data_IF_242155133816
#
_entry.id   IF_242155133816
#
_cell.length_a   1.000
_cell.length_b   1.000
_cell.length_c   1.000
_cell.angle_alpha   90.00
_cell.angle_beta   90.00
_cell.angle_gamma   90.00
#
_symmetry.space_group_name_H-M   'P 1'
#
loop_
_entity.id
_entity.type
_entity.pdbx_description
1 polymer ?
#
# COMPACT_ATOMS: atom_id res chain seq x y z
N UNK A 1 -42.67 -23.42 -30.14
CA UNK A 1 -41.22 -23.70 -29.14
C UNK A 1 -40.64 -22.59 -29.48
N UNK A 2 -40.65 -21.49 -29.01
CA UNK A 2 -38.99 -21.31 -28.06
C UNK A 2 -37.97 -20.34 -28.77
N UNK A 3 -37.87 -19.12 -29.37
CA UNK A 3 -37.44 -18.45 -28.50
C UNK A 3 -35.71 -18.17 -28.41
N UNK A 4 -35.50 -17.39 -28.81
CA UNK A 4 -33.83 -16.55 -28.91
C UNK A 4 -33.13 -16.76 -27.49
N UNK A 5 -31.71 -16.35 -28.05
CA UNK A 5 -31.21 -15.86 -27.05
C UNK A 5 -29.28 -15.56 -27.29
N UNK A 6 -29.61 -14.13 -27.75
CA UNK A 6 -28.02 -13.15 -27.61
C UNK A 6 -27.80 -13.50 -26.25
N UNK A 7 -25.89 -13.36 -25.92
CA UNK A 7 -25.72 -13.12 -24.69
C UNK A 7 -24.93 -12.59 -25.20
N UNK A 8 -24.56 -11.35 -24.41
CA UNK A 8 -23.58 -10.41 -24.28
C UNK A 8 -22.32 -10.40 -24.00
N UNK A 9 -21.59 -10.19 -24.13
CA UNK A 9 -19.90 -9.57 -23.54
C UNK A 9 -20.25 -8.64 -22.38
N UNK A 10 -20.41 -9.24 -21.25
CA UNK A 10 -20.30 -8.22 -19.93
C UNK A 10 -18.83 -8.13 -19.23
N UNK A 11 -17.92 -7.14 -19.98
CA UNK A 11 -16.96 -7.00 -19.00
C UNK A 11 -17.08 -6.42 -17.78
N UNK A 12 -16.44 -7.43 -16.46
CA UNK A 12 -16.76 -7.05 -15.17
C UNK A 12 -15.50 -6.17 -14.96
N UNK A 13 -16.34 -5.29 -14.10
CA UNK A 13 -15.36 -4.15 -13.74
C UNK A 13 -15.38 -4.85 -12.18
N UNK A 14 -14.19 -5.61 -11.92
CA UNK A 14 -14.03 -5.83 -10.42
C UNK A 14 -13.96 -5.19 -10.26
N UNK A 15 -14.33 -4.05 -9.21
CA UNK A 15 -14.82 -3.32 -7.79
C UNK A 15 -14.16 -3.94 -6.83
N UNK A 16 -13.17 -4.75 -6.22
CA UNK A 16 -13.13 -5.11 -5.35
C UNK A 16 -13.19 -4.26 -4.29
N UNK A 17 -14.45 -4.92 -3.56
CA UNK A 17 -14.52 -4.28 -2.24
C UNK A 17 -13.87 -4.37 -1.24
N UNK A 18 -12.73 -3.80 -1.27
CA UNK A 18 -11.83 -4.04 0.25
C UNK A 18 -12.55 -3.49 1.32
N UNK A 19 -12.67 -4.33 2.56
CA UNK A 19 -12.98 -3.75 3.88
C UNK A 19 -11.80 -2.60 4.53
N UNK A 20 -11.81 -1.75 4.36
CA UNK A 20 -10.87 -0.73 4.71
C UNK A 20 -11.44 -1.03 6.12
N UNK A 21 -10.60 -1.11 7.11
CA UNK A 21 -11.10 -1.34 8.46
C UNK A 21 -9.84 0.08 9.01
N UNK A 22 -10.35 1.23 9.11
CA UNK A 22 -10.16 2.33 9.56
C UNK A 22 -10.01 2.35 11.04
N UNK A 23 -9.12 2.93 11.55
CA UNK A 23 -8.84 2.92 12.92
C UNK A 23 -8.20 4.11 13.66
N UNK A 24 -9.25 5.35 13.69
CA UNK A 24 -9.19 6.52 14.70
C UNK A 24 -9.60 6.69 15.59
N UNK A 25 -8.74 6.48 17.00
CA UNK A 25 -9.19 6.60 18.34
C UNK A 25 -9.03 7.75 18.85
N UNK A 26 -10.27 7.88 19.73
CA UNK A 26 -10.01 9.49 20.73
C UNK A 26 -8.99 9.29 22.13
N UNK A 27 -9.08 7.94 22.33
CA UNK A 27 -8.00 7.47 23.63
C UNK A 27 -6.41 7.86 23.65
N UNK A 28 -5.83 8.86 22.56
CA UNK A 28 -4.80 8.76 23.12
C UNK A 28 -4.45 10.06 22.06
N UNK A 29 -4.61 11.18 22.48
CA UNK A 29 -4.53 12.49 21.59
C UNK A 29 -3.48 12.60 20.34
N UNK A 30 -2.70 11.68 20.76
CA UNK A 30 -1.17 11.71 19.91
C UNK A 30 -0.43 10.32 19.66
N UNK A 31 -1.10 9.48 18.37
CA UNK A 31 -0.96 8.69 18.43
C UNK A 31 -1.23 8.55 16.55
N UNK A 32 -0.33 7.44 15.77
CA UNK A 32 -0.52 6.81 14.64
C UNK A 32 -1.60 6.65 14.34
N UNK A 33 -2.58 6.51 13.22
CA UNK A 33 -3.52 5.80 12.81
C UNK A 33 -3.30 4.92 11.74
N UNK A 34 -3.67 3.62 11.77
CA UNK A 34 -3.86 2.29 11.12
C UNK A 34 -4.61 2.08 10.35
N UNK A 35 -4.48 1.45 9.24
CA UNK A 35 -5.21 1.08 7.94
C UNK A 35 -4.74 -0.15 7.77
N UNK A 36 -5.48 -1.62 7.16
CA UNK A 36 -4.76 -2.87 6.65
C UNK A 36 -5.74 -2.66 5.67
N UNK A 37 -5.07 -4.08 4.57
CA UNK A 37 -6.11 -3.83 3.34
C UNK A 37 -5.61 -5.22 2.64
N UNK A 38 -6.39 -5.45 1.75
CA UNK A 38 -5.17 -6.35 0.29
C UNK A 38 -4.53 -5.32 -0.63
N UNK A 39 -4.91 -3.80 -0.39
CA UNK A 39 -4.15 -2.58 -1.23
C UNK A 39 -4.79 -2.72 -2.61
N UNK A 40 -3.96 -2.17 -3.63
CA UNK A 40 -4.91 -2.18 -4.87
C UNK A 40 -3.63 -2.34 -6.15
N UNK A 41 -4.49 -2.58 -7.01
CA UNK A 41 -3.45 -2.99 -8.39
C UNK A 41 -2.84 -1.20 -8.63
N UNK A 42 -1.57 -1.72 -8.92
CA UNK A 42 -1.24 0.02 -9.59
C UNK A 42 -1.84 0.37 -10.93
N UNK A 43 -1.22 -1.32 -11.71
CA UNK A 43 -2.16 -1.56 -13.07
C UNK A 43 -2.43 -3.07 -12.96
N UNK A 44 -4.22 -2.85 -13.58
CA UNK A 44 -5.10 -4.06 -13.30
C UNK A 44 -4.19 -5.28 -13.95
N UNK A 45 -3.28 -5.12 -15.55
CA UNK A 45 -2.63 -6.08 -16.36
C UNK A 45 -1.25 -6.35 -15.66
N UNK A 46 -0.80 -6.06 -14.61
CA UNK A 46 0.34 -6.67 -13.95
C UNK A 46 0.09 -7.59 -12.59
N UNK A 47 0.55 -8.62 -13.24
CA UNK A 47 -0.08 -9.35 -11.69
C UNK A 47 1.39 -10.23 -11.13
N UNK A 48 2.41 -9.92 -10.97
CA UNK A 48 3.87 -10.24 -10.42
C UNK A 48 4.47 -9.57 -9.46
N UNK A 49 3.77 -8.53 -9.08
CA UNK A 49 4.24 -7.43 -8.55
C UNK A 49 3.47 -7.33 -7.14
N UNK A 50 3.58 -6.38 -5.86
CA UNK A 50 2.95 -6.94 -5.04
C UNK A 50 1.97 -5.56 -5.06
N UNK A 51 1.09 -5.69 -4.02
CA UNK A 51 -0.05 -4.74 -4.07
C UNK A 51 0.15 -2.98 -3.42
N UNK A 52 -0.53 -2.26 -4.28
CA UNK A 52 -0.22 -0.60 -3.55
C UNK A 52 -1.23 -0.07 -2.95
N UNK A 53 -1.33 1.25 -2.71
CA UNK A 53 -2.05 2.11 -2.12
C UNK A 53 -2.57 2.60 -3.24
N UNK A 54 -3.94 2.46 -2.66
CA UNK A 54 -5.02 3.45 -3.50
C UNK A 54 -4.71 4.86 -3.66
N UNK A 55 -3.61 5.70 -3.37
CA UNK A 55 -3.10 6.80 -3.52
C UNK A 55 -1.95 6.76 -4.29
N UNK A 56 -1.06 5.65 -5.05
CA UNK A 56 -0.57 5.32 -5.62
C UNK A 56 0.34 6.45 -6.74
N UNK A 57 -1.00 6.75 -7.73
CA UNK A 57 -0.59 7.61 -9.11
C UNK A 57 -1.60 8.91 -8.47
N UNK A 58 -2.08 9.63 -7.24
CA UNK A 58 -2.26 10.23 -7.20
C UNK A 58 -1.32 11.59 -6.50
N UNK A 59 -1.39 13.30 -6.75
CA UNK A 59 -0.96 13.95 -6.55
C UNK A 59 -0.58 14.25 -5.25
N UNK A 60 0.82 14.75 -5.02
CA UNK A 60 1.20 14.73 -3.27
C UNK A 60 1.81 13.41 -2.94
N UNK A 61 1.43 12.47 -3.22
CA UNK A 61 2.26 10.97 -3.07
C UNK A 61 3.47 10.81 -3.88
N UNK A 62 4.58 10.10 -2.94
CA UNK A 62 5.52 9.32 -3.82
C UNK A 62 5.20 8.05 -3.51
N UNK A 63 5.77 7.47 -4.81
CA UNK A 63 6.28 5.77 -4.26
C UNK A 63 7.20 5.87 -4.81
N UNK A 64 8.17 4.57 -4.24
CA UNK A 64 9.28 3.76 -4.66
C UNK A 64 8.52 2.55 -4.66
N UNK A 65 8.48 2.32 -5.89
CA UNK A 65 8.87 0.51 -6.45
C UNK A 65 9.51 0.23 -6.29
N UNK A 66 10.06 -1.03 -5.58
CA UNK A 66 11.00 -1.61 -5.61
C UNK A 66 11.13 -2.65 -6.83
N UNK A 67 10.37 -2.85 -7.57
CA UNK A 67 9.94 -3.64 -9.16
C UNK A 67 10.90 -2.96 -10.32
N UNK A 68 11.40 -1.65 -10.05
CA UNK A 68 11.69 -0.82 -10.62
C UNK A 68 13.27 -0.34 -10.77
N UNK A 69 13.86 -0.68 -9.47
CA UNK A 69 14.75 -0.47 -9.33
C UNK A 69 15.90 -1.10 -9.50
N UNK A 70 16.96 -0.19 -10.42
CA UNK A 70 18.22 -0.89 -11.20
C UNK A 70 18.80 -1.30 -10.37
N UNK A 71 19.97 -2.76 -11.06
CA UNK A 71 20.95 -2.59 -9.93
C UNK A 71 21.18 -3.21 -8.28
N UNK A 72 20.12 -3.33 -8.21
CA UNK A 72 19.97 -3.66 -6.43
C UNK A 72 19.74 -2.13 -5.78
N UNK A 73 20.35 -1.17 -6.49
CA UNK A 73 20.08 0.09 -5.32
C UNK A 73 18.94 0.63 -4.18
N UNK A 74 19.35 1.22 -3.61
CA UNK A 74 18.08 1.51 -2.61
C UNK A 74 17.58 2.52 -3.55
N UNK A 75 16.29 3.18 -3.96
CA UNK A 75 15.67 4.13 -4.01
C UNK A 75 15.82 5.37 -3.24
N UNK A 76 15.54 6.23 -3.63
CA UNK A 76 15.44 7.56 -3.18
C UNK A 76 15.27 8.63 -4.19
N UNK A 77 14.91 9.95 -3.49
CA UNK A 77 14.65 11.29 -4.31
C UNK A 77 15.54 12.72 -3.11
N UNK A 78 14.82 13.87 -3.60
CA UNK A 78 15.61 14.80 -3.12
C UNK A 78 14.36 15.36 -1.71
N UNK A 79 13.68 14.47 -1.54
CA UNK A 79 12.37 14.15 -0.51
C UNK A 79 12.52 13.01 0.34
N UNK A 80 13.04 11.91 -0.03
CA UNK A 80 13.15 10.62 0.83
C UNK A 80 14.56 9.99 0.65
N UNK A 81 14.48 9.19 1.89
CA UNK A 81 16.31 8.86 1.51
C UNK A 81 16.25 7.34 2.14
N UNK A 82 16.97 6.54 1.75
CA UNK A 82 17.24 4.79 1.94
C UNK A 82 18.40 4.83 2.49
N UNK A 83 18.24 3.88 4.05
CA UNK A 83 19.77 3.53 4.09
C UNK A 83 19.57 2.45 4.77
N UNK A 84 20.66 1.47 4.50
CA UNK A 84 20.93 0.17 5.84
C UNK A 84 21.70 0.70 6.79
N UNK A 85 21.64 0.00 8.00
CA UNK A 85 22.36 -0.05 9.18
C UNK A 85 22.00 -1.35 10.31
N UNK A 86 23.37 -1.84 10.90
CA UNK A 86 23.32 -3.14 11.63
C UNK A 86 24.03 -3.72 11.01
N UNK A 87 24.21 -4.51 12.05
CA UNK A 87 26.12 -5.58 11.86
C UNK A 87 26.05 -6.81 10.82
N UNK A 88 24.91 -7.15 10.11
CA UNK A 88 25.25 -8.14 8.72
C UNK A 88 25.84 -7.15 8.04
N UNK A 89 26.34 -7.52 6.52
CA UNK A 89 26.50 -7.20 5.80
C UNK A 89 25.62 -7.40 4.18
N UNK A 90 24.58 -8.51 4.51
CA UNK A 90 23.51 -8.81 3.50
C UNK A 90 22.60 -7.20 3.62
N UNK A 91 22.63 -6.85 2.27
CA UNK A 91 21.63 -5.47 2.03
C UNK A 91 20.45 -6.42 0.59
N UNK A 92 19.73 -5.98 0.05
CA UNK A 92 19.07 -6.67 -0.79
C UNK A 92 17.71 -6.03 -1.32
N UNK A 93 17.38 -5.05 -2.44
CA UNK A 93 16.68 -5.26 -3.37
C UNK A 93 16.82 -6.84 -4.11
N UNK A 94 16.43 -7.43 -3.38
CA UNK A 94 15.98 -8.65 -4.42
C UNK A 94 15.15 -8.88 -5.71
N UNK A 95 15.98 -9.48 -6.37
CA UNK A 95 15.80 -9.99 -7.86
C UNK A 95 14.68 -11.77 -7.80
N UNK A 96 13.89 -11.91 -8.20
CA UNK A 96 13.59 -13.09 -8.29
C UNK A 96 13.96 -14.19 -9.38
N UNK A 97 14.70 -14.14 -9.99
CA UNK A 97 15.52 -14.50 -10.86
C UNK A 97 16.01 -16.42 -10.46
N UNK A 98 15.83 -16.46 -8.75
CA UNK A 98 15.88 -17.29 -8.44
C UNK A 98 14.45 -18.48 -7.77
N UNK A 99 14.32 -19.26 -8.51
CA UNK A 99 13.11 -20.09 -8.07
C UNK A 99 13.24 -20.71 -6.79
N UNK A 100 14.24 -20.98 -6.18
CA UNK A 100 13.99 -21.35 -4.34
C UNK A 100 13.70 -20.25 -3.52
N UNK A 101 13.37 -18.69 -3.83
CA UNK A 101 13.13 -17.95 -3.36
C UNK A 101 11.38 -18.21 -3.04
N UNK A 102 11.45 -18.88 -2.05
CA UNK A 102 9.94 -19.02 -1.44
C UNK A 102 8.85 -17.68 -0.64
N UNK A 103 9.99 -16.48 -0.27
CA UNK A 103 9.27 -15.72 0.10
C UNK A 103 9.20 -14.62 -0.62
N UNK A 104 8.36 -13.91 -0.56
CA UNK A 104 7.93 -12.16 -1.15
C UNK A 104 6.48 -11.61 -0.82
N UNK A 105 6.62 -10.54 -1.21
CA UNK A 105 5.29 -9.68 -1.13
C UNK A 105 4.45 -10.60 -2.13
N UNK A 106 3.10 -10.39 -1.61
CA UNK A 106 2.08 -10.77 -2.48
C UNK A 106 1.18 -9.50 -2.82
N UNK A 107 0.61 -9.69 -3.87
CA UNK A 107 -0.05 -8.74 -4.74
C UNK A 107 -1.93 -8.77 -4.04
N UNK A 108 -2.92 -8.15 -4.85
CA UNK A 108 -4.04 -8.18 -3.87
C UNK A 108 -4.42 -9.53 -3.53
N UNK A 109 -4.47 -10.14 -5.08
CA UNK A 109 -5.66 -11.40 -4.69
C UNK A 109 -4.35 -12.40 -3.67
N UNK A 110 -3.68 -12.37 -3.26
CA UNK A 110 -1.83 -12.83 -3.21
C UNK A 110 -1.00 -13.47 -3.94
N UNK A 111 -1.09 -13.28 -4.79
CA UNK A 111 -0.19 -13.75 -6.10
C UNK A 111 1.43 -13.44 -5.65
N UNK A 112 1.76 -14.14 -5.83
CA UNK A 112 3.09 -14.56 -5.72
C UNK A 112 3.88 -13.15 -6.21
N UNK A 113 4.60 -11.93 -5.87
CA UNK A 113 5.19 -10.89 -6.67
C UNK A 113 6.76 -11.66 -7.53
N UNK A 114 6.79 -11.75 -8.31
CA UNK A 114 8.13 -12.61 -9.20
C UNK A 114 9.29 -11.34 -9.73
N UNK A 115 8.68 -10.11 -9.11
CA UNK A 115 9.43 -9.43 -9.53
C UNK A 115 10.37 -8.72 -8.17
N UNK A 116 11.35 -7.24 -8.55
CA UNK A 116 11.61 -7.52 -7.10
C UNK A 116 11.35 -6.70 -6.34
N UNK A 117 11.78 -7.18 -5.06
CA UNK A 117 11.42 -6.34 -3.65
C UNK A 117 12.49 -6.02 -2.92
N UNK A 118 12.38 -5.13 -1.83
CA UNK A 118 13.29 -5.10 -0.43
C UNK A 118 13.14 -6.65 0.34
N UNK A 119 14.09 -6.85 0.74
CA UNK A 119 14.45 -7.47 2.16
C UNK A 119 15.13 -6.99 2.90
N UNK A 120 15.05 -7.11 4.16
CA UNK A 120 15.70 -6.77 5.25
C UNK A 120 15.98 -7.86 5.92
N UNK A 121 17.38 -8.30 5.94
CA UNK A 121 17.60 -9.24 6.80
C UNK A 121 17.85 -9.44 8.42
N UNK A 122 18.30 -10.66 8.90
CA UNK A 122 18.22 -10.78 10.63
C UNK A 122 19.84 -9.54 10.95
N UNK A 123 19.04 -8.98 11.68
CA UNK A 123 20.38 -8.29 12.24
C UNK A 123 20.07 -7.08 11.98
N UNK A 124 19.66 -6.76 10.83
CA UNK A 124 19.51 -5.28 9.98
C UNK A 124 18.53 -4.67 10.30
N UNK A 125 18.47 -3.30 9.94
CA UNK A 125 17.41 -2.43 9.64
C UNK A 125 17.73 -1.51 8.38
N UNK A 126 16.34 -1.68 7.88
CA UNK A 126 16.27 -0.86 6.83
C UNK A 126 15.47 0.70 7.19
N UNK A 127 16.05 1.89 6.68
CA UNK A 127 15.82 3.54 7.27
C UNK A 127 15.02 3.91 6.37
N UNK A 128 14.54 4.37 6.22
CA UNK A 128 13.60 5.67 5.57
C UNK A 128 13.24 6.76 6.04
N UNK A 129 13.64 7.95 5.71
CA UNK A 129 13.98 9.03 6.12
C UNK A 129 13.65 10.25 5.19
N UNK A 130 13.10 11.79 6.04
CA UNK A 130 13.12 12.86 4.99
C UNK A 130 14.11 12.88 4.56
N UNK A 131 14.46 13.63 3.18
CA UNK A 131 15.46 13.86 2.97
C UNK A 131 16.46 15.32 3.35
N UNK A 132 15.45 16.09 3.97
CA UNK A 132 15.43 17.38 4.38
C UNK A 132 15.06 17.43 5.75
N UNK A 133 16.19 18.43 6.61
CA UNK A 133 15.77 18.41 8.01
C UNK A 133 14.50 19.13 8.03
N UNK A 134 13.34 18.70 8.90
CA UNK A 134 12.28 19.67 9.36
C UNK A 134 10.91 19.49 8.38
N UNK A 135 11.24 18.49 7.70
CA UNK A 135 10.15 17.58 6.99
C UNK A 135 9.76 16.78 7.75
N UNK A 136 8.43 16.36 7.53
CA UNK A 136 7.86 15.12 8.04
C UNK A 136 7.07 14.31 6.63
N UNK A 137 6.80 13.57 7.29
CA UNK A 137 5.34 12.38 7.09
C UNK A 137 4.91 12.37 7.97
N UNK A 138 3.44 12.68 6.85
CA UNK A 138 2.31 12.38 7.61
C UNK A 138 1.49 11.26 6.85
N UNK A 139 1.84 10.54 5.95
CA UNK A 139 1.33 9.23 5.36
C UNK A 139 2.35 8.07 5.05
N UNK A 140 2.54 6.91 5.44
CA UNK A 140 3.06 5.95 5.01
C UNK A 140 2.17 4.73 4.63
N UNK A 141 2.74 4.27 3.36
CA UNK A 141 1.61 2.89 3.08
C UNK A 141 2.90 1.80 2.24
N UNK A 142 3.44 0.56 2.52
CA UNK A 142 3.61 -0.56 2.22
C UNK A 142 3.08 -1.92 2.42
N UNK A 143 3.09 -2.57 1.47
CA UNK A 143 3.23 -4.01 1.45
C UNK A 143 4.02 -5.32 2.01
N UNK A 144 3.79 -5.72 3.16
CA UNK A 144 4.24 -6.52 3.66
C UNK A 144 3.81 -8.21 3.46
N UNK A 145 5.20 -8.64 2.93
CA UNK A 145 5.02 -10.11 2.44
C UNK A 145 5.97 -10.78 3.54
N UNK A 146 5.08 -11.94 3.53
CA UNK A 146 5.73 -13.34 4.14
C UNK A 146 6.38 -12.89 5.31
N UNK A 147 5.39 -12.51 6.08
CA UNK A 147 5.73 -11.87 7.78
C UNK A 147 6.18 -13.42 8.65
N UNK A 148 7.76 -12.88 9.14
CA UNK A 148 8.16 -13.70 9.77
C UNK A 148 8.57 -13.17 10.85
N UNK A 149 8.88 -14.60 11.79
CA UNK A 149 9.27 -13.66 13.31
C UNK A 149 10.58 -12.89 13.27
N UNK A 150 10.36 -12.00 14.01
CA UNK A 150 11.60 -10.89 14.01
C UNK A 150 11.25 -10.10 13.22
N UNK A 151 10.42 -9.93 12.30
CA UNK A 151 9.89 -8.27 11.87
C UNK A 151 9.63 -7.21 12.89
N UNK A 152 9.94 -6.13 12.44
CA UNK A 152 9.20 -4.93 13.68
C UNK A 152 9.60 -4.08 12.60
N UNK A 153 8.61 -3.12 12.98
CA UNK A 153 8.14 -1.63 12.18
C UNK A 153 7.88 -0.63 13.42
N UNK A 154 8.64 0.83 13.34
CA UNK A 154 9.06 1.73 13.79
C UNK A 154 9.19 3.04 13.45
N UNK A 155 7.96 4.16 13.60
CA UNK A 155 8.28 4.94 13.02
C UNK A 155 8.87 6.42 14.19
N UNK A 156 9.92 7.42 13.69
CA UNK A 156 10.22 8.20 14.63
C UNK A 156 10.13 9.76 14.36
N UNK A 157 9.68 10.63 15.27
CA UNK A 157 10.03 12.09 14.80
C UNK A 157 10.82 12.68 15.90
N UNK A 158 11.97 13.45 15.32
CA UNK A 158 13.00 14.15 16.34
C UNK A 158 14.03 13.09 17.09
N UNK A 159 14.06 11.71 16.70
CA UNK A 159 14.10 10.92 17.41
C UNK A 159 13.41 9.74 18.49
N UNK A 160 12.43 10.88 18.57
CA UNK A 160 11.50 9.67 19.69
C UNK A 160 10.50 9.23 18.93
N UNK A 161 10.38 7.89 19.90
CA UNK A 161 9.53 6.82 18.97
C UNK A 161 7.94 7.38 18.74
N UNK A 162 6.90 7.21 17.90
CA UNK A 162 5.91 7.62 17.46
C UNK A 162 5.37 6.54 18.11
N UNK A 163 4.09 6.41 18.75
CA UNK A 163 2.81 5.82 19.53
C UNK A 163 1.90 5.67 18.50
N UNK A 164 1.40 4.35 17.79
CA UNK A 164 0.31 3.69 16.96
C UNK A 164 -0.93 3.19 17.87
N UNK A 165 -1.78 3.81 17.50
CA UNK A 165 -3.19 3.41 18.01
C UNK A 165 -4.03 2.09 16.85
N UNK A 166 -3.85 1.11 17.48
CA UNK A 166 -4.68 0.14 16.57
C UNK A 166 -5.71 -0.69 17.65
N UNK A 167 -6.76 -1.26 16.94
CA UNK A 167 -7.49 -2.15 17.15
C UNK A 167 -7.01 -4.02 17.40
N UNK A 168 -7.22 -4.41 18.21
CA UNK A 168 -6.79 -5.97 17.96
C UNK A 168 -8.19 -6.52 17.36
N UNK A 169 -7.99 -8.18 17.04
CA UNK A 169 -8.90 -8.75 16.27
C UNK A 169 -10.54 -8.75 17.36
N UNK A 170 -10.43 -8.38 18.47
CA UNK A 170 -11.47 -8.51 19.08
C UNK A 170 -11.97 -6.76 18.76
N UNK A 171 -11.41 -6.44 18.41
CA UNK A 171 -11.91 -4.65 18.20
C UNK A 171 -11.41 -3.55 19.27
N UNK A 172 -10.31 -4.58 19.90
CA UNK A 172 -10.05 -3.55 21.67
C UNK A 172 -9.09 -2.20 21.39
N UNK A 173 -9.14 -1.34 21.51
CA UNK A 173 -7.96 -0.83 21.41
C UNK A 173 -6.78 -0.81 22.42
N UNK A 174 -5.68 -0.38 21.37
CA UNK A 174 -4.50 -1.05 21.94
C UNK A 174 -3.30 0.06 21.40
N UNK A 175 -1.99 -0.13 22.20
CA UNK A 175 -1.64 1.46 21.91
C UNK A 175 0.11 0.49 21.29
N UNK A 176 0.88 1.11 20.41
CA UNK A 176 2.55 0.60 20.39
C UNK A 176 3.15 1.19 20.20
N UNK A 177 4.37 1.42 20.35
CA UNK A 177 5.31 2.32 19.80
C UNK A 177 6.55 1.45 19.13
N UNK A 178 6.33 -0.16 18.69
CA UNK A 178 6.41 -1.23 18.03
C UNK A 178 5.86 -1.70 17.18
N UNK A 179 5.12 -1.85 15.95
CA UNK A 179 4.57 -3.42 15.07
C UNK A 179 5.50 -4.47 15.42
N UNK A 180 5.58 -5.71 15.95
CA UNK A 180 5.90 -6.85 16.51
C UNK A 180 5.47 -7.33 14.98
N UNK A 181 5.78 -8.69 14.59
CA UNK A 181 5.43 -9.84 13.90
C UNK A 181 4.29 -10.25 14.53
N UNK A 182 3.74 -10.66 15.31
CA UNK A 182 2.46 -10.88 15.91
C UNK A 182 1.47 -10.35 16.04
N UNK A 183 1.60 -8.36 16.30
CA UNK A 183 0.61 -7.24 16.17
C UNK A 183 0.45 -7.82 14.61
N UNK A 184 1.04 -7.38 13.59
CA UNK A 184 1.04 -7.64 12.18
C UNK A 184 0.45 -8.82 11.51
N UNK A 185 0.75 -9.68 12.04
CA UNK A 185 -0.03 -10.91 11.87
C UNK A 185 -1.43 -11.45 11.74
N UNK A 186 -1.73 -10.90 13.21
CA UNK A 186 -2.91 -10.60 13.35
C UNK A 186 -4.24 -9.41 12.89
N UNK A 187 -3.50 -8.58 12.15
CA UNK A 187 -4.10 -7.48 11.71
C UNK A 187 -4.08 -7.97 9.98
N UNK A 188 -3.19 -8.41 9.26
CA UNK A 188 -2.83 -8.68 7.92
C UNK A 188 -3.64 -9.52 7.67
N UNK A 189 -4.75 -9.13 6.29
CA UNK A 189 -5.84 -9.49 5.63
C UNK A 189 -5.37 -10.70 4.81
N UNK A 190 -4.50 -11.02 4.48
CA UNK A 190 -4.31 -12.16 3.04
C UNK A 190 -3.30 -13.04 3.64
N UNK A 191 -3.29 -14.58 3.71
CA UNK A 191 -2.75 -15.43 3.28
C UNK A 191 -1.92 -16.03 2.65
N UNK A 192 -0.73 -16.35 2.11
CA UNK A 192 -0.46 -16.77 1.05
C UNK A 192 0.16 -18.36 0.78
N UNK A 193 -0.81 -19.12 0.52
CA UNK A 193 -0.29 -20.67 0.64
C UNK A 193 0.85 -21.03 -0.22
N UNK A 194 1.35 -19.92 -1.01
CA UNK A 194 3.14 -20.54 -1.31
C UNK A 194 3.77 -20.01 -0.28
N UNK A 195 3.34 -19.25 0.50
CA UNK A 195 4.36 -18.81 1.26
C UNK A 195 4.24 -19.91 2.73
N UNK A 196 3.90 -20.90 2.41
CA UNK A 196 3.62 -21.81 3.97
C UNK A 196 2.10 -21.29 5.02
N UNK A 197 1.32 -20.54 4.19
CA UNK A 197 0.33 -20.13 4.76
C UNK A 197 0.70 -18.74 5.33
N UNK A 198 1.94 -18.43 5.14
CA UNK A 198 2.54 -16.90 6.49
C UNK A 198 1.46 -15.98 5.54
N UNK A 199 1.29 -14.66 6.45
CA UNK A 199 0.43 -13.95 5.92
C UNK A 199 1.33 -12.13 5.54
N UNK A 200 0.03 -11.54 4.82
CA UNK A 200 0.63 -10.66 3.93
C UNK A 200 -0.24 -10.13 3.92
N UNK A 201 -0.11 -8.34 3.41
CA UNK A 201 -1.01 -7.38 3.50
C UNK A 201 -0.35 -5.91 3.09
N UNK A 202 -0.99 -4.98 2.56
CA UNK A 202 -1.10 -3.79 2.66
C UNK A 202 -1.11 -3.08 3.73
N UNK A 203 -0.65 -2.24 4.63
CA UNK A 203 -0.56 -1.53 5.64
C UNK A 203 -0.10 -0.24 5.43
N UNK A 204 -1.23 0.67 6.00
CA UNK A 204 -1.31 2.34 5.97
C UNK A 204 -0.98 2.97 7.16
N UNK A 205 -0.13 3.75 7.22
CA UNK A 205 -0.31 4.94 8.43
C UNK A 205 -0.32 6.62 8.25
N UNK A 206 -1.47 6.64 9.11
CA UNK A 206 -1.49 8.49 8.56
C UNK A 206 -1.35 9.01 9.97
N UNK A 207 -1.02 10.55 9.88
CA UNK A 207 -0.76 11.13 11.32
C UNK A 207 -2.06 11.62 11.43
N UNK A 208 -2.99 12.09 12.62
CA UNK A 208 -4.01 12.32 13.40
C UNK A 208 -3.80 13.80 13.45
N UNK A 209 -2.72 13.99 13.90
CA UNK A 209 -2.60 15.72 14.51
C UNK A 209 -0.91 16.13 14.05
N UNK A 210 -0.48 17.22 14.34
CA UNK A 210 0.45 17.67 14.26
C UNK A 210 1.88 16.47 14.92
N UNK A 211 1.22 16.17 16.05
CA UNK A 211 2.39 15.47 17.06
C UNK A 211 2.67 14.05 17.18
N UNK A 212 2.07 13.14 15.91
CA UNK A 212 1.96 11.92 15.54
C UNK A 212 2.11 11.79 13.88
N UNK A 213 3.29 13.09 13.34
CA UNK A 213 4.25 13.25 12.28
C UNK A 213 5.20 12.52 12.57
N UNK A 214 6.02 12.35 11.88
CA UNK A 214 6.94 11.16 11.36
C UNK A 214 8.19 11.36 10.59
N UNK A 215 9.63 11.66 11.14
CA UNK A 215 10.22 11.96 9.88
C UNK A 215 11.42 10.93 9.15
N UNK A 216 11.20 9.33 10.01
CA UNK A 216 11.50 8.37 10.50
C UNK A 216 11.11 6.95 10.33
N UNK A 217 11.48 6.17 9.55
CA UNK A 217 10.53 4.94 9.87
C UNK A 217 11.95 3.96 9.96
N UNK A 218 11.69 3.01 10.69
CA UNK A 218 12.98 1.84 10.76
C UNK A 218 11.67 0.54 10.40
N UNK A 219 12.19 -0.70 9.47
CA UNK A 219 12.19 -1.68 8.98
C UNK A 219 13.02 -2.35 9.74
N UNK A 220 12.74 -3.31 10.87
CA UNK A 220 14.05 -4.49 11.35
C UNK A 220 13.38 -5.97 11.26
N UNK A 221 14.74 -6.66 10.88
CA UNK A 221 14.27 -8.05 11.04
C UNK A 221 15.39 -8.78 12.34
N UNK A 222 14.84 -8.57 13.59
CA UNK A 222 15.61 -9.10 14.50
C UNK A 222 15.97 -10.36 14.57
N UNK A 223 15.44 -11.30 13.87
CA UNK A 223 15.32 -12.92 14.17
C UNK A 223 14.55 -13.61 12.76
N UNK A 224 14.89 -14.86 12.31
CA UNK A 224 14.19 -15.29 10.91
C UNK A 224 14.61 -14.99 9.92
N UNK A 225 14.06 -14.86 8.44
CA UNK A 225 14.46 -15.59 7.22
C UNK A 225 14.36 -14.28 6.34
N UNK A 226 13.74 -12.83 7.16
CA UNK A 226 13.97 -11.51 6.30
C UNK A 226 12.48 -10.85 6.84
N UNK A 227 12.35 -9.31 6.27
CA UNK A 227 11.30 -8.54 6.58
C UNK A 227 10.79 -8.32 4.79
N UNK A 228 10.54 -8.60 3.80
CA UNK A 228 10.46 -8.69 2.64
C UNK A 228 8.91 -7.13 2.37
N UNK A 229 9.64 -6.38 1.73
CA UNK A 229 8.66 -4.88 1.21
C UNK A 229 8.74 -4.94 0.13
N UNK A 230 7.47 -4.44 -1.00
CA UNK A 230 7.54 -4.62 -2.18
C UNK A 230 7.65 -2.81 -3.04
N UNK A 231 7.04 -2.04 -2.15
CA UNK A 231 7.19 -1.02 -2.41
C UNK A 231 6.22 0.21 -1.48
N UNK A 232 6.57 1.45 -1.39
CA UNK A 232 6.48 1.96 0.01
C UNK A 232 5.67 3.22 -0.46
N UNK A 233 4.60 4.12 -0.04
CA UNK A 233 4.21 5.12 -0.42
C UNK A 233 4.24 6.20 0.45
N UNK A 234 4.46 7.09 0.36
CA UNK A 234 4.29 8.46 1.06
C UNK A 234 3.58 9.39 0.79
N UNK A 235 3.44 10.43 1.91
CA UNK A 235 3.03 11.89 1.57
C UNK A 235 4.01 12.62 2.91
N UNK A 236 4.90 13.46 2.31
CA UNK A 236 5.27 14.43 3.19
C UNK A 236 4.48 16.02 2.71
N UNK A 237 4.08 15.68 4.25
CA UNK A 237 3.30 16.95 4.71
C UNK A 237 3.29 17.46 6.63
N UNK A 238 2.68 18.04 6.87
CA UNK A 238 2.34 18.28 8.65
C UNK A 238 1.18 18.45 8.71
N UNK A 239 0.54 18.02 9.83
CA UNK A 239 -0.83 18.02 10.88
C UNK A 239 -1.46 16.82 10.49
N UNK A 240 -2.64 16.41 10.45
CA UNK A 240 -3.45 15.11 10.25
C UNK A 240 -3.28 15.30 8.53
N UNK A 241 -3.36 14.55 8.31
CA UNK A 241 -3.62 13.49 7.25
C UNK A 241 -4.93 13.69 6.51
N UNK A 242 -5.05 14.62 5.40
CA UNK A 242 -6.21 14.67 5.14
C UNK A 242 -5.82 14.03 3.60
N UNK A 243 -6.32 12.95 3.02
CA UNK A 243 -6.72 12.48 2.12
C UNK A 243 -7.20 13.60 0.74
N UNK A 244 -5.94 14.35 0.55
CA UNK A 244 -6.48 15.37 -1.16
C UNK A 244 -7.17 14.17 -2.05
N UNK A 245 -8.58 13.68 -1.52
CA UNK A 245 -9.44 13.29 -2.64
C UNK A 245 -9.27 13.94 -3.58
N UNK A 246 -8.59 14.19 -5.29
CA UNK A 246 -9.13 14.94 -6.03
C UNK A 246 -10.95 14.89 -6.22
N UNK A 247 -11.02 15.86 -5.66
CA UNK A 247 -12.61 16.48 -5.99
C UNK A 247 -12.81 15.68 -7.57
N UNK A 248 -14.00 14.48 -7.39
CA UNK A 248 -14.45 14.08 -8.67
C UNK A 248 -14.28 15.30 -9.55
N UNK A 249 -13.64 15.21 -10.33
CA UNK A 249 -13.30 16.60 -11.39
C UNK A 249 -14.80 16.29 -11.86
N UNK A 250 -15.49 16.87 -11.88
CA UNK A 250 -17.21 17.17 -12.56
C UNK A 250 -16.20 16.72 -14.24
N UNK A 251 -16.63 15.15 -14.85
CA UNK A 251 -16.94 15.71 -15.87
C UNK A 251 -18.20 15.21 -15.96
N UNK A 252 -18.84 16.46 -15.93
CA UNK A 252 -19.43 16.73 -16.74
C UNK A 252 -19.55 16.37 -18.31
N UNK A 253 -18.78 14.98 -18.47
CA UNK A 253 -19.22 14.24 -19.57
C UNK A 253 -20.32 14.39 -19.82
N UNK A 254 -21.60 15.39 -19.93
CA UNK A 254 -22.31 15.63 -21.09
C UNK A 254 -21.42 14.58 -22.18
N UNK A 255 -22.60 13.21 -22.47
CA UNK A 255 -22.46 12.56 -23.41
C UNK A 255 -23.66 13.10 -23.91
N UNK A 256 -23.24 14.23 -24.86
CA UNK A 256 -24.05 14.49 -25.92
C UNK A 256 -24.27 13.08 -26.98
N UNK A 257 -25.19 12.39 -26.55
CA UNK A 257 -25.37 11.46 -27.55
C UNK A 257 -26.52 12.37 -29.03
N UNK A 258 -25.45 12.96 -29.16
CA UNK A 258 -25.90 13.46 -31.11
C UNK A 258 -26.67 12.88 -31.65
N UNK A 259 -28.08 13.10 -31.53
CA UNK A 259 -28.58 13.29 -33.09
C UNK A 259 -28.60 11.68 -33.98
N UNK A 260 -29.79 11.15 -34.00
CA UNK A 260 -30.81 10.52 -34.75
C UNK A 260 -31.71 10.01 -33.90
N UNK A 261 -33.20 10.36 -33.80
CA UNK A 261 -33.62 9.97 -35.23
C UNK A 261 -34.56 11.22 -35.35
N UNK A 262 -34.86 11.93 -36.30
CA UNK A 262 -36.15 12.88 -37.08
C UNK A 262 -37.30 12.47 -36.75
N UNK A 263 -38.21 12.85 -36.00
CA UNK A 263 -39.22 13.66 -36.90
C UNK A 263 -40.08 13.05 -38.09
N UNK A 264 -40.84 12.09 -37.97
CA UNK A 264 -41.42 11.83 -39.20
C UNK A 264 -43.12 12.64 -39.16
N UNK A 265 -42.83 13.64 -39.41
CA UNK A 265 -44.47 14.52 -40.08
C UNK A 265 -44.82 14.14 -41.26
N UNK A 266 -45.94 13.38 -41.78
CA UNK A 266 -46.73 12.83 -42.66
C UNK A 266 -46.79 14.55 -43.34
N UNK A 267 -46.47 13.97 -44.51
CA UNK A 267 -47.31 14.21 -46.12
C UNK A 267 -46.87 14.00 -47.48
N UNK A 268 -47.21 13.27 -47.78
CA UNK A 268 -47.37 12.96 -49.62
C UNK A 268 -47.98 13.76 -50.03
N UNK A 269 -48.09 15.24 -50.77
CA UNK A 269 -49.00 15.41 -51.58
C UNK A 269 -48.09 15.20 -52.88
N UNK A 270 -48.91 14.86 -53.76
CA UNK A 270 -48.46 14.56 -55.45
C UNK A 270 -50.01 14.90 -56.21
N UNK A 271 -49.70 16.08 -57.62
CA UNK A 271 -50.60 16.58 -58.36
C UNK A 271 -52.05 15.70 -58.61
#
# INVERSE_FOLDING_TARGET
MLLAKKALSIALLSTAATAIATVSNAGSAHALGMTYSSGTYRDANVTNEGSFSAGVNQEGYETFDFNKVKNGELPGNDKVKYSYSGSNTQTGIITLDNPEIQWAPAGVKGEKNTSQYSQVFKGKNLIVETAKKGDTFNYFGLNLGALSIGNTLQFFNGGNAVSLNYKDSKGIAQVASTLTFDILTKLAPTTAQQHGGQTNGFFEFFSTSLNDNFDKIVISQLDGGGFETDNHTFRIGKGAYTASVPEPGVVLGLASVGGMLLRSRKKQKTA
#
